data_IF_249876258267
#
_entry.id   IF_249876258267
#
_cell.length_a   1.000
_cell.length_b   1.000
_cell.length_c   1.000
_cell.angle_alpha   90.00
_cell.angle_beta   90.00
_cell.angle_gamma   90.00
#
_symmetry.space_group_name_H-M   'P 1'
#
loop_
_entity.id
_entity.type
_entity.pdbx_description
1 polymer ?
#
# COMPACT_ATOMS: atom_id res chain seq x y z
N UNK A 1 1.40 10.26 9.49
CA UNK A 1 1.58 11.60 10.62
C UNK A 1 1.63 11.52 11.72
N UNK A 2 1.04 10.23 12.27
CA UNK A 2 1.20 9.90 13.56
C UNK A 2 2.70 9.37 14.52
N UNK A 3 3.56 8.75 13.55
CA UNK A 3 4.95 8.48 13.28
C UNK A 3 5.74 9.72 13.41
N UNK A 4 5.23 10.81 13.30
CA UNK A 4 6.39 11.76 12.90
C UNK A 4 5.96 12.65 13.87
N UNK A 5 4.67 12.58 14.55
CA UNK A 5 4.55 13.26 15.79
C UNK A 5 5.38 12.80 17.38
N UNK A 6 5.43 11.62 17.19
CA UNK A 6 6.29 10.48 18.12
C UNK A 6 7.61 9.93 17.73
N UNK A 7 8.24 11.08 16.64
CA UNK A 7 9.83 11.45 16.70
C UNK A 7 10.35 9.86 16.34
N UNK A 8 9.62 8.76 15.72
CA UNK A 8 9.84 7.43 15.54
C UNK A 8 10.56 7.10 14.29
N UNK A 9 11.82 7.51 13.92
CA UNK A 9 12.10 7.89 12.99
C UNK A 9 12.73 6.42 12.19
N UNK A 10 12.90 5.32 13.24
CA UNK A 10 13.36 3.97 12.87
C UNK A 10 12.02 3.61 12.00
N UNK A 11 10.94 3.29 12.75
CA UNK A 11 9.61 2.80 12.20
C UNK A 11 9.20 3.70 10.95
N UNK A 12 9.13 4.89 11.18
CA UNK A 12 9.16 5.91 9.92
C UNK A 12 9.70 4.94 8.60
N UNK A 13 11.16 5.11 8.64
CA UNK A 13 11.66 4.82 7.72
C UNK A 13 11.43 3.26 6.70
N UNK A 14 11.49 2.28 8.26
CA UNK A 14 10.93 1.04 7.68
C UNK A 14 9.42 0.88 7.17
N UNK A 15 8.53 1.74 7.52
CA UNK A 15 7.38 1.65 6.84
C UNK A 15 7.65 2.71 5.65
N UNK A 16 8.06 4.15 5.44
CA UNK A 16 8.49 4.06 3.71
C UNK A 16 9.32 3.63 3.08
N UNK A 17 10.35 2.62 3.26
CA UNK A 17 10.45 1.51 2.49
C UNK A 17 9.33 0.26 2.22
N UNK A 18 8.61 0.27 2.58
CA UNK A 18 7.55 -1.04 2.82
C UNK A 18 6.25 -0.27 1.76
N UNK A 19 6.10 0.92 2.13
CA UNK A 19 5.12 1.51 1.37
C UNK A 19 5.92 1.70 0.01
N UNK A 20 6.90 2.96 -0.50
CA UNK A 20 7.96 2.51 -1.77
C UNK A 20 7.70 1.18 -2.18
N UNK A 21 8.05 -0.17 -2.14
CA UNK A 21 8.02 -1.57 -2.41
C UNK A 21 6.74 -1.73 -2.51
N UNK A 22 5.31 -1.39 -1.94
CA UNK A 22 4.38 -1.50 -2.51
C UNK A 22 3.67 -1.00 -4.03
N UNK A 23 4.19 0.40 -3.90
CA UNK A 23 4.06 1.11 -5.30
C UNK A 23 4.36 0.53 -5.97
N UNK A 24 5.93 -0.01 -5.88
CA UNK A 24 6.98 -0.22 -7.09
C UNK A 24 6.36 -1.77 -7.78
N UNK A 25 5.74 -3.03 -6.89
CA UNK A 25 4.88 -3.50 -7.11
C UNK A 25 3.51 -3.31 -7.95
N UNK A 26 2.82 -3.00 -7.30
CA UNK A 26 1.25 -2.21 -7.78
C UNK A 26 1.38 -1.33 -9.21
N UNK A 27 2.14 -0.60 -9.08
CA UNK A 27 2.14 0.02 -10.66
C UNK A 27 1.92 -0.86 -11.84
N UNK A 28 3.20 -1.55 -12.24
CA UNK A 28 3.66 -2.26 -13.03
C UNK A 28 2.31 -3.25 -13.44
N UNK A 29 1.85 -3.79 -12.37
CA UNK A 29 0.62 -4.72 -12.55
C UNK A 29 -0.64 -4.20 -13.16
N UNK A 30 -0.88 -3.27 -12.24
CA UNK A 30 -2.16 -2.26 -12.89
C UNK A 30 -1.80 -1.68 -14.46
N UNK A 31 -0.71 -1.75 -14.66
CA UNK A 31 -0.90 -1.19 -16.27
C UNK A 31 -0.56 -2.42 -17.26
N UNK A 32 0.11 -3.41 -16.47
CA UNK A 32 0.14 -4.39 -17.53
C UNK A 32 -0.21 -5.87 -17.23
N UNK A 33 -1.31 -5.71 -16.32
CA UNK A 33 -1.78 -7.16 -16.27
C UNK A 33 -3.32 -5.95 -15.17
N UNK A 34 -4.36 -5.84 -16.39
CA UNK A 34 -5.38 -5.48 -15.72
C UNK A 34 -6.08 -6.47 -15.41
N UNK A 35 -6.40 -6.91 -14.54
CA UNK A 35 -7.67 -7.56 -13.90
C UNK A 35 -8.66 -7.21 -13.70
N UNK A 36 -10.20 -7.24 -14.38
CA UNK A 36 -11.39 -6.63 -14.58
C UNK A 36 -12.25 -7.26 -12.94
N UNK A 37 -13.11 -6.56 -12.02
CA UNK A 37 -13.85 -6.68 -11.09
C UNK A 37 -14.68 -8.30 -11.11
N UNK A 38 -14.73 -8.77 -10.28
CA UNK A 38 -15.18 -10.05 -10.29
C UNK A 38 -17.35 -9.61 -10.71
N UNK A 39 -17.35 -8.03 -10.10
CA UNK A 39 -18.93 -7.82 -10.82
C UNK A 39 -18.78 -8.06 -12.16
N UNK A 40 -18.39 -7.84 -13.17
CA UNK A 40 -18.89 -7.80 -14.54
C UNK A 40 -18.93 -9.21 -15.07
N UNK A 41 -18.77 -10.70 -14.13
CA UNK A 41 -19.12 -11.63 -14.50
C UNK A 41 -20.65 -11.89 -13.80
N UNK A 42 -21.52 -11.83 -14.58
CA UNK A 42 -22.93 -12.43 -14.38
C UNK A 42 -23.18 -13.90 -13.98
N UNK A 43 -21.96 -14.46 -14.35
CA UNK A 43 -22.22 -15.88 -14.52
C UNK A 43 -21.91 -16.20 -12.78
N UNK A 44 -20.67 -15.36 -12.23
CA UNK A 44 -19.47 -16.15 -11.52
C UNK A 44 -20.61 -15.72 -9.76
N UNK A 45 -21.66 -16.27 -9.94
CA UNK A 45 -22.68 -16.61 -9.20
C UNK A 45 -22.82 -15.09 -7.80
N UNK A 46 -22.29 -14.35 -8.08
CA UNK A 46 -22.56 -13.38 -6.88
C UNK A 46 -23.10 -12.27 -7.40
N UNK A 47 -24.29 -11.69 -7.64
CA UNK A 47 -24.67 -10.45 -7.61
C UNK A 47 -23.89 -9.35 -6.82
N UNK A 48 -23.30 -8.40 -7.18
CA UNK A 48 -22.50 -7.76 -6.37
C UNK A 48 -23.57 -6.40 -6.09
N UNK A 49 -22.80 -5.85 -4.44
CA UNK A 49 -24.25 -5.22 -3.56
C UNK A 49 -24.37 -3.99 -4.57
N UNK A 50 -23.29 -3.54 -5.12
CA UNK A 50 -22.57 -2.30 -5.75
C UNK A 50 -23.39 -1.95 -6.76
N UNK A 51 -23.77 -3.43 -7.23
CA UNK A 51 -24.32 -3.24 -8.91
C UNK A 51 -25.88 -3.52 -8.99
N UNK A 52 -26.50 -4.04 -7.54
CA UNK A 52 -27.88 -3.95 -7.29
C UNK A 52 -28.06 -2.74 -7.69
N UNK A 53 -28.04 -1.90 -7.48
CA UNK A 53 -28.85 -0.18 -7.98
C UNK A 53 -27.73 0.40 -8.89
N UNK A 54 -28.43 0.60 -10.10
CA UNK A 54 -27.70 0.94 -11.15
C UNK A 54 -27.21 2.78 -11.31
N UNK A 55 -27.73 3.51 -10.61
CA UNK A 55 -27.41 4.91 -9.68
C UNK A 55 -26.03 4.48 -9.23
N UNK A 56 -25.68 3.50 -8.66
CA UNK A 56 -24.37 3.26 -7.47
C UNK A 56 -23.28 2.92 -8.58
N UNK A 57 -23.75 1.69 -8.70
CA UNK A 57 -22.63 1.53 -9.95
C UNK A 57 -22.27 1.95 -10.99
N UNK A 58 -22.93 3.08 -11.60
CA UNK A 58 -22.58 3.93 -12.37
C UNK A 58 -21.64 5.19 -12.10
N UNK A 59 -22.52 5.83 -10.77
CA UNK A 59 -21.27 6.83 -10.00
C UNK A 59 -19.89 6.12 -9.73
N UNK A 60 -19.77 4.82 -9.44
CA UNK A 60 -18.27 4.24 -9.45
C UNK A 60 -18.02 4.10 -10.22
N UNK A 61 -18.20 3.74 -11.47
CA UNK A 61 -17.22 3.25 -12.38
C UNK A 61 -17.46 4.68 -13.81
N UNK A 62 -17.70 6.08 -13.18
CA UNK A 62 -17.57 6.94 -13.78
C UNK A 62 -16.03 7.73 -13.11
N UNK A 63 -15.36 7.13 -11.84
CA UNK A 63 -14.54 7.24 -11.58
C UNK A 63 -13.46 6.35 -11.79
N UNK A 64 -13.58 5.09 -11.43
CA UNK A 64 -12.87 4.24 -11.12
C UNK A 64 -13.33 2.82 -12.76
N UNK A 65 -12.29 2.87 -13.72
CA UNK A 65 -12.31 1.72 -14.65
C UNK A 65 -12.76 0.29 -13.93
N UNK A 66 -12.53 -0.16 -12.83
CA UNK A 66 -12.46 -1.54 -12.52
C UNK A 66 -11.75 -2.67 -13.14
N UNK A 67 -10.88 -2.13 -13.61
CA UNK A 67 -10.00 -3.16 -14.07
C UNK A 67 -8.45 -2.99 -13.66
N UNK A 68 -7.98 -2.76 -12.58
CA UNK A 68 -6.76 -3.02 -12.07
C UNK A 68 -7.12 -3.22 -10.48
N UNK A 69 -7.27 -4.72 -10.77
CA UNK A 69 -7.68 -5.11 -9.27
C UNK A 69 -6.53 -6.16 -8.68
N UNK A 70 -5.63 -6.31 -9.44
CA UNK A 70 -4.56 -7.44 -8.64
C UNK A 70 -3.40 -6.88 -8.70
N UNK A 71 -2.85 -7.06 -7.70
CA UNK A 71 -3.15 -8.00 -6.22
C UNK A 71 -3.76 -6.57 -5.75
N UNK A 72 -4.53 -7.23 -4.59
CA UNK A 72 -5.56 -6.13 -3.85
C UNK A 72 -4.53 -4.92 -3.10
N UNK A 73 -4.53 -3.69 -3.60
CA UNK A 73 -3.46 -3.19 -2.98
C UNK A 73 -4.23 -2.12 -1.67
N UNK A 74 -5.58 -1.99 -1.75
CA UNK A 74 -6.27 -2.21 -0.66
C UNK A 74 -5.93 -2.84 0.59
N UNK A 75 -5.86 -3.79 0.47
CA UNK A 75 -5.11 -5.66 1.52
C UNK A 75 -3.79 -4.98 2.09
N UNK A 76 -2.91 -4.87 0.81
CA UNK A 76 -1.61 -4.58 0.85
C UNK A 76 -1.03 -4.00 1.46
N UNK A 77 -1.72 -2.96 1.19
CA UNK A 77 -1.22 -1.38 2.17
C UNK A 77 -1.28 -1.17 3.62
N UNK A 78 -3.11 -1.35 4.13
CA UNK A 78 -3.33 -1.78 5.10
C UNK A 78 -2.80 -2.30 6.35
N UNK A 79 -2.19 -3.82 5.69
CA UNK A 79 -1.80 -5.17 6.56
C UNK A 79 -0.06 -4.55 6.35
N UNK A 80 0.28 -4.03 5.37
CA UNK A 80 1.82 -3.14 5.46
C UNK A 80 1.98 -2.70 7.07
N UNK A 81 1.25 -1.76 6.85
CA UNK A 81 1.01 -0.52 7.99
C UNK A 81 0.98 -1.69 9.36
N UNK A 82 -0.30 -2.67 9.40
CA UNK A 82 -0.66 -3.14 10.72
C UNK A 82 0.52 -4.02 11.18
N UNK A 83 1.37 -4.63 9.95
CA UNK A 83 2.51 -5.58 10.49
C UNK A 83 3.90 -4.92 10.74
N UNK A 84 4.49 -3.80 9.87
CA UNK A 84 5.38 -2.60 10.51
C UNK A 84 4.86 -2.26 11.84
N UNK A 85 4.15 -2.63 12.23
CA UNK A 85 3.97 -1.68 13.61
C UNK A 85 3.75 -2.97 14.92
N UNK A 86 3.40 -4.24 14.20
CA UNK A 86 3.87 -4.97 14.93
C UNK A 86 5.18 -5.20 15.38
N UNK A 87 6.25 -5.32 14.22
CA UNK A 87 7.25 -5.92 14.54
C UNK A 87 7.69 -4.60 14.71
N UNK A 88 7.81 -2.95 14.98
CA UNK A 88 8.16 -2.18 15.67
C UNK A 88 7.96 -2.56 17.42
N UNK A 89 7.11 -3.34 17.46
CA UNK A 89 6.70 -3.28 18.62
C UNK A 89 5.86 -2.24 19.79
N UNK A 90 5.22 -1.60 18.99
CA UNK A 90 4.74 -0.90 19.31
C UNK A 90 3.24 -0.64 20.31
N UNK A 91 3.44 0.05 21.35
CA UNK A 91 2.83 -0.25 22.28
C UNK A 91 1.56 0.52 22.64
N UNK A 92 1.27 1.27 21.67
CA UNK A 92 -0.76 1.43 21.61
C UNK A 92 -1.49 -0.20 20.68
N UNK A 93 -1.60 -1.11 21.65
CA UNK A 93 -2.37 -2.37 21.36
C UNK A 93 -3.67 -1.85 21.29
N UNK A 94 -4.39 -0.40 21.45
CA UNK A 94 -5.86 -0.50 20.98
C UNK A 94 -5.86 0.11 19.61
N UNK A 95 -4.76 0.97 19.29
CA UNK A 95 -4.79 1.15 17.47
C UNK A 95 -4.41 0.02 16.77
N UNK A 96 -3.32 -1.02 17.59
CA UNK A 96 -3.00 -1.96 16.66
C UNK A 96 -4.46 -2.85 16.32
N UNK A 97 -5.31 -3.16 17.64
CA UNK A 97 -6.48 -3.96 17.04
C UNK A 97 -7.13 -3.05 16.48
N UNK A 98 -7.61 -1.62 16.34
CA UNK A 98 -8.22 -1.04 15.56
C UNK A 98 -8.10 -1.66 13.50
N UNK A 99 -6.42 -1.14 13.40
CA UNK A 99 -6.10 -2.11 12.60
C UNK A 99 -6.43 -3.25 11.99
N UNK A 100 -6.10 -4.23 12.79
CA UNK A 100 -6.55 -5.48 12.33
C UNK A 100 -7.77 -5.56 12.12
N UNK A 101 -9.22 -5.05 13.12
CA UNK A 101 -10.22 -5.18 12.78
C UNK A 101 -10.74 -4.19 11.43
N UNK A 102 -9.44 -3.54 10.66
CA UNK A 102 -9.98 -2.90 9.72
C UNK A 102 -9.59 -3.52 8.45
N UNK A 103 -8.81 -4.14 8.77
CA UNK A 103 -7.67 -5.43 7.53
C UNK A 103 -8.96 -5.95 7.16
N UNK A 104 -9.86 -6.77 8.57
CA UNK A 104 -10.76 -7.77 8.54
C UNK A 104 -12.10 -7.49 7.50
N UNK A 105 -12.35 -6.05 8.21
CA UNK A 105 -13.26 -5.11 7.43
C UNK A 105 -13.06 -4.68 5.81
N UNK A 106 -11.91 -4.68 5.58
CA UNK A 106 -11.73 -3.96 4.42
C UNK A 106 -11.66 -5.52 3.20
N UNK A 107 -11.01 -6.42 3.84
CA UNK A 107 -11.29 -7.82 3.42
C UNK A 107 -12.63 -8.42 2.78
N UNK A 108 -13.71 -8.15 3.99
CA UNK A 108 -14.88 -8.39 3.65
C UNK A 108 -15.19 -7.24 3.20
N UNK A 109 -15.30 -6.22 3.36
CA UNK A 109 -15.72 -5.17 1.78
C UNK A 109 -15.70 -5.20 0.88
N UNK A 110 -14.36 -5.39 0.43
CA UNK A 110 -13.82 -5.54 -1.00
C UNK A 110 -14.35 -7.00 -1.61
N UNK A 111 -14.14 -8.14 -1.29
CA UNK A 111 -15.12 -9.34 -1.43
C UNK A 111 -16.60 -9.47 -1.59
N UNK A 112 -17.46 -8.78 -0.90
CA UNK A 112 -18.74 -8.66 -0.54
C UNK A 112 -19.60 -7.42 -1.62
N UNK A 113 -18.30 -6.27 -2.00
CA UNK A 113 -18.98 -5.21 -2.77
C UNK A 113 -18.49 -5.83 -4.35
N UNK A 114 -17.68 -7.01 -4.33
CA UNK A 114 -17.39 -7.81 -5.77
C UNK A 114 -16.93 -6.82 -6.41
N UNK A 115 -16.12 -6.02 -5.94
CA UNK A 115 -14.58 -5.26 -6.40
C UNK A 115 -13.33 -6.19 -6.82
N UNK A 116 -12.92 -7.29 -5.92
CA UNK A 116 -12.04 -8.05 -6.31
C UNK A 116 -12.45 -9.14 -5.83
N UNK A 117 -11.08 -10.11 -6.61
CA UNK A 117 -11.65 -11.49 -6.58
C UNK A 117 -10.62 -12.07 -5.35
N UNK A 118 -10.73 -13.14 -4.98
CA UNK A 118 -10.76 -13.60 -4.02
C UNK A 118 -8.63 -14.20 -3.58
N UNK A 119 -8.42 -14.58 -5.26
CA UNK A 119 -6.79 -14.47 -5.65
C UNK A 119 -6.53 -12.76 -5.18
N UNK A 120 -7.17 -12.00 -5.67
CA UNK A 120 -6.27 -10.34 -5.99
C UNK A 120 -6.17 -10.08 -3.86
N UNK A 121 -6.93 -10.51 -3.50
CA UNK A 121 -6.66 -10.70 -1.73
C UNK A 121 -5.53 -11.44 -1.18
N UNK A 122 -6.17 -12.59 -1.85
CA UNK A 122 -4.46 -13.39 -1.73
C UNK A 122 -3.13 -12.70 -2.24
N UNK A 123 -3.30 -12.41 -3.55
CA UNK A 123 -2.36 -10.99 -3.33
C UNK A 123 -1.45 -10.19 -2.96
N UNK A 124 -2.52 -9.17 -2.36
CA UNK A 124 -1.87 -8.26 -1.53
C UNK A 124 -1.70 -9.10 -0.28
N UNK A 125 -1.95 -9.83 0.59
CA UNK A 125 -1.72 -10.32 1.81
C UNK A 125 -0.14 -10.69 1.40
N UNK A 126 0.30 -11.58 0.56
CA UNK A 126 1.69 -11.92 -0.12
C UNK A 126 2.26 -11.01 0.06
N UNK A 127 2.01 -9.84 -1.25
CA UNK A 127 2.70 -8.68 -1.57
C UNK A 127 2.98 -7.55 0.44
N UNK A 128 1.96 -7.83 1.36
CA UNK A 128 2.24 -7.03 2.20
C UNK A 128 3.16 -7.59 2.88
N UNK A 129 3.12 -9.23 3.17
CA UNK A 129 4.38 -9.95 4.22
C UNK A 129 5.78 -9.60 3.29
N UNK A 130 5.87 -10.00 2.15
CA UNK A 130 6.77 -9.53 1.43
C UNK A 130 7.48 -8.32 1.32
N UNK A 131 6.83 -7.15 1.67
CA UNK A 131 7.21 -5.34 1.99
C UNK A 131 7.50 -5.47 2.92
N UNK A 132 7.06 -6.35 4.14
CA UNK A 132 7.29 -5.83 5.57
C UNK A 132 8.75 -7.11 5.65
N UNK A 133 8.69 -8.08 4.99
CA UNK A 133 9.81 -9.00 5.53
C UNK A 133 11.61 -7.64 4.83
N UNK A 134 11.00 -7.65 3.62
CA UNK A 134 12.08 -6.22 2.72
C UNK A 134 12.25 -5.54 3.75
N UNK A 135 11.60 -4.45 4.50
CA UNK A 135 11.68 -3.26 5.26
C UNK A 135 11.89 -3.62 6.21
N UNK A 136 11.86 -4.73 7.16
CA UNK A 136 12.23 -5.08 8.74
C UNK A 136 14.04 -5.89 8.19
N UNK A 137 14.34 -6.19 7.45
CA UNK A 137 15.62 -6.50 6.82
C UNK A 137 16.64 -5.69 7.20
N UNK A 138 17.57 -5.62 7.96
CA UNK A 138 18.52 -4.56 8.50
C UNK A 138 19.33 -4.46 6.74
N UNK A 139 19.79 -5.28 6.59
CA UNK A 139 20.32 -5.31 5.00
C UNK A 139 20.02 -4.49 4.20
N UNK A 140 18.49 -4.48 3.76
CA UNK A 140 17.92 -3.59 3.15
C UNK A 140 17.94 -2.24 3.89
N UNK A 141 17.92 -2.03 5.12
CA UNK A 141 17.70 -1.00 5.66
C UNK A 141 19.31 -0.27 5.30
N UNK A 142 20.41 -0.83 5.98
CA UNK A 142 21.78 -0.38 5.45
C UNK A 142 22.08 0.14 4.24
N UNK A 143 21.49 -0.62 3.09
CA UNK A 143 21.75 -0.38 1.74
C UNK A 143 20.73 0.64 1.46
N UNK A 144 19.76 1.40 1.66
CA UNK A 144 18.87 2.38 1.47
C UNK A 144 19.09 3.36 2.63
N UNK A 145 20.06 3.63 3.88
CA UNK A 145 20.52 4.60 4.19
C UNK A 145 21.55 4.85 3.43
N UNK A 146 22.55 4.10 2.81
CA UNK A 146 23.82 4.05 1.93
C UNK A 146 23.18 5.39 0.88
N UNK A 147 22.08 4.69 0.22
CA UNK A 147 21.71 5.46 -1.14
C UNK A 147 21.56 6.73 -0.64
N UNK A 148 20.37 6.94 0.34
CA UNK A 148 20.01 8.09 1.20
C UNK A 148 20.86 9.36 1.15
N UNK A 149 21.78 8.79 2.38
CA UNK A 149 22.58 9.98 2.74
C UNK A 149 23.90 10.27 1.47
N UNK A 150 23.96 9.33 0.15
CA UNK A 150 24.90 9.64 -0.83
C UNK A 150 24.14 10.92 -1.63
N UNK A 151 22.90 10.32 -2.15
CA UNK A 151 21.73 11.08 -2.69
C UNK A 151 21.35 12.89 -1.96
N UNK A 152 21.61 12.84 -0.51
CA UNK A 152 21.64 14.29 0.21
C UNK A 152 22.99 15.02 0.27
N UNK A 153 23.83 14.26 0.15
CA UNK A 153 25.22 14.80 -0.14
C UNK A 153 25.46 15.36 -1.63
N UNK A 154 24.73 14.96 -2.53
CA UNK A 154 24.77 15.55 -3.58
C UNK A 154 24.04 16.42 -3.68
N UNK A 155 23.04 16.76 -3.48
CA UNK A 155 22.07 17.41 -3.67
C UNK A 155 22.24 18.81 -2.68
N UNK A 156 22.82 19.01 -1.56
CA UNK A 156 23.57 19.78 -0.12
C UNK A 156 24.64 20.33 -1.38
N UNK A 157 25.43 19.55 -2.02
CA UNK A 157 26.57 20.14 -2.95
C UNK A 157 26.12 20.55 -3.84
N UNK A 158 25.20 20.27 -4.63
CA UNK A 158 24.43 20.75 -5.87
C UNK A 158 24.04 22.24 -5.46
N UNK A 159 23.06 22.40 -4.52
CA UNK A 159 22.24 23.70 -3.48
C UNK A 159 23.48 25.00 -3.24
N UNK A 160 24.88 24.08 -2.83
CA UNK A 160 25.66 24.96 -2.71
C UNK A 160 26.68 25.67 -3.72
N UNK A 161 26.65 25.16 -4.96
CA UNK A 161 26.94 25.55 -6.01
C UNK A 161 26.33 26.01 -6.97
N UNK A 162 25.03 26.53 -6.86
CA UNK A 162 23.92 27.11 -7.26
C UNK A 162 23.98 28.35 -6.57
N UNK A 163 23.93 28.17 -5.09
CA UNK A 163 24.11 29.51 -4.40
C UNK A 163 25.25 30.35 -4.51
N UNK A 164 26.62 29.72 -5.00
CA UNK A 164 27.87 30.87 -5.24
C UNK A 164 27.85 31.08 -6.64
N UNK A 165 26.78 30.44 -7.45
CA UNK A 165 27.04 31.16 -8.95
C UNK A 165 26.87 32.86 -9.12
N UNK A 166 27.71 33.41 -9.97
CA UNK A 166 27.48 34.85 -10.25
C UNK A 166 26.08 35.53 -10.43
N UNK A 167 26.09 36.64 -9.53
CA UNK A 167 25.09 37.53 -9.96
C UNK A 167 24.90 37.73 -10.98
#
# INVERSE_FOLDING_TARGET
LMLLCLDDRVTLRRYSVAMLFNYLVLIPFYIFFPVTVTGFYSESGLTPLLYINTNWGRVVTSVDPLNNDFPSGHVSIILTTLLILISAGWDRRGYVYFLAASVVGIVFAVLFLGVHWLADVFGGLVLAVGATMLATNEKTQMTVDRYVRKLSVRLMKEDADESDGPK
#
